data_IF_955748857743
#
_entry.id   IF_955748857743
#
_cell.length_a   1.000
_cell.length_b   1.000
_cell.length_c   1.000
_cell.angle_alpha   90.00
_cell.angle_beta   90.00
_cell.angle_gamma   90.00
#
_symmetry.space_group_name_H-M   'P 1'
#
loop_
_entity.id
_entity.type
_entity.pdbx_description
1 polymer ?
#
# COMPACT_ATOMS: atom_id res chain seq x y z
N UNK A 1 8.90 12.18 5.50
CA UNK A 1 10.26 12.65 5.64
C UNK A 1 11.45 11.13 5.38
N UNK A 2 10.82 10.21 6.46
CA UNK A 2 12.00 8.95 6.38
C UNK A 2 11.71 8.09 4.86
N UNK A 3 10.03 8.20 4.66
CA UNK A 3 9.57 7.01 3.18
C UNK A 3 10.10 8.03 2.27
N UNK A 4 10.21 9.16 1.84
CA UNK A 4 10.71 9.67 0.53
C UNK A 4 11.96 9.59 0.55
N UNK A 5 13.00 9.45 1.57
CA UNK A 5 14.48 9.46 1.58
C UNK A 5 14.74 7.79 1.58
N UNK A 6 13.89 6.76 1.98
CA UNK A 6 14.00 5.75 1.50
C UNK A 6 13.53 5.29 0.27
N UNK A 7 12.55 5.70 -0.40
CA UNK A 7 13.17 5.60 -2.32
C UNK A 7 13.81 6.12 -2.98
N UNK A 8 14.43 7.51 -2.43
CA UNK A 8 15.42 8.11 -3.17
C UNK A 8 16.99 7.33 -2.93
N UNK A 9 16.60 6.44 -2.13
CA UNK A 9 17.89 4.96 -1.79
C UNK A 9 17.90 4.30 -2.63
N UNK A 10 16.61 3.44 -2.36
CA UNK A 10 16.39 2.24 -2.83
C UNK A 10 14.55 2.80 -3.27
N UNK A 11 14.76 2.74 -4.71
CA UNK A 11 13.16 2.81 -5.00
C UNK A 11 12.38 1.24 -4.81
N UNK A 12 13.21 0.18 -4.93
CA UNK A 12 12.88 -0.75 -5.26
C UNK A 12 12.87 -2.06 -4.28
N UNK A 13 11.83 -1.67 -2.97
CA UNK A 13 11.80 -1.57 -1.24
C UNK A 13 10.27 -2.43 -1.23
N UNK A 14 9.34 -3.30 -1.91
CA UNK A 14 8.09 -3.54 -1.41
C UNK A 14 8.01 -3.31 0.09
N UNK A 15 8.70 -3.90 0.80
CA UNK A 15 8.35 -3.49 2.47
C UNK A 15 7.87 -2.25 3.19
N UNK A 16 8.56 -1.10 2.16
CA UNK A 16 8.87 0.25 2.71
C UNK A 16 7.09 0.82 2.14
N UNK A 17 7.12 0.51 1.16
CA UNK A 17 5.59 1.00 0.61
C UNK A 17 4.47 0.03 0.98
N UNK A 18 4.74 -1.28 1.71
CA UNK A 18 3.88 -2.08 2.68
C UNK A 18 3.03 -1.03 4.08
N UNK A 19 4.54 -0.48 4.61
CA UNK A 19 4.97 -0.28 5.72
C UNK A 19 3.87 1.27 6.05
N UNK A 20 4.24 1.93 4.07
CA UNK A 20 3.81 3.50 4.16
C UNK A 20 2.27 3.02 4.31
N UNK A 21 1.74 2.53 3.32
CA UNK A 21 0.07 2.21 3.06
C UNK A 21 -0.42 1.68 4.35
N UNK A 22 0.11 1.15 5.36
CA UNK A 22 -0.40 0.08 7.13
C UNK A 22 -0.33 1.85 7.43
N UNK A 23 0.23 2.70 7.89
CA UNK A 23 0.50 3.90 7.93
C UNK A 23 -0.77 5.10 7.52
N UNK A 24 -0.67 5.11 6.53
CA UNK A 24 -1.98 5.62 5.39
C UNK A 24 -3.38 5.38 5.97
N UNK A 25 -3.35 3.92 6.12
CA UNK A 25 -4.65 3.05 6.23
C UNK A 25 -5.42 3.70 7.71
N UNK A 26 -4.02 3.58 8.83
CA UNK A 26 -4.48 3.90 10.32
C UNK A 26 -4.16 5.59 10.51
N UNK A 27 -4.02 6.34 9.48
CA UNK A 27 -4.25 7.76 9.09
C UNK A 27 -5.95 7.90 8.59
N UNK A 28 -6.05 7.13 8.16
CA UNK A 28 -7.89 7.42 7.37
C UNK A 28 -7.72 8.28 6.02
N UNK A 29 -6.12 7.80 5.13
CA UNK A 29 -5.84 8.49 3.85
C UNK A 29 -6.12 7.08 3.26
N UNK A 30 -7.19 6.60 3.13
CA UNK A 30 -7.52 4.88 2.65
C UNK A 30 -7.00 5.35 0.66
N UNK A 31 -7.35 6.22 0.26
CA UNK A 31 -6.62 6.62 -1.69
C UNK A 31 -5.40 6.29 -1.38
N UNK A 32 -4.64 7.17 -0.78
CA UNK A 32 -3.11 6.55 -1.03
C UNK A 32 -2.44 6.08 -0.17
N UNK A 33 -3.55 4.87 0.65
CA UNK A 33 -2.71 3.51 1.44
C UNK A 33 -3.15 2.70 -0.04
N UNK A 34 -3.88 2.34 -0.47
CA UNK A 34 -4.67 2.29 -1.77
C UNK A 34 -3.20 2.33 -2.60
N UNK A 35 -2.76 3.15 -3.54
CA UNK A 35 -1.42 3.13 -4.14
C UNK A 35 -0.02 2.52 -3.52
N UNK A 36 0.07 2.72 -2.02
CA UNK A 36 1.06 2.67 -1.63
C UNK A 36 1.07 0.98 -1.69
N UNK A 37 0.01 0.22 -1.41
CA UNK A 37 0.09 -0.93 -1.49
C UNK A 37 -0.13 -1.75 -3.00
N UNK A 38 -0.29 -0.82 -4.00
CA UNK A 38 -0.42 -1.07 -5.28
C UNK A 38 1.21 -1.08 -5.71
N UNK A 39 2.05 -0.40 -5.49
CA UNK A 39 3.08 -0.08 -5.85
C UNK A 39 3.90 -1.41 -4.92
N UNK A 40 3.59 -1.99 -4.09
CA UNK A 40 4.29 -3.32 -3.09
C UNK A 40 4.00 -4.13 -4.51
N UNK A 41 2.55 -4.88 -4.87
CA UNK A 41 2.62 -5.65 -5.80
C UNK A 41 2.95 -5.58 -7.24
N UNK A 42 3.27 -4.38 -7.50
CA UNK A 42 4.02 -3.66 -9.01
C UNK A 42 5.59 -4.13 -8.40
N UNK A 43 5.93 -4.32 -7.82
CA UNK A 43 7.59 -3.88 -7.57
C UNK A 43 7.62 -6.20 -6.62
N UNK A 44 6.81 -6.41 -6.22
CA UNK A 44 6.93 -7.88 -5.27
C UNK A 44 5.44 -8.48 -5.80
N UNK A 45 4.55 -9.03 -6.64
CA UNK A 45 3.67 -9.52 -6.85
C UNK A 45 3.15 -11.28 -6.18
N UNK A 46 4.42 -11.43 -5.51
CA UNK A 46 3.81 -12.61 -4.57
C UNK A 46 3.31 -11.75 -2.97
N UNK A 47 3.55 -10.63 -2.91
CA UNK A 47 3.86 -10.15 -1.71
C UNK A 47 2.24 -10.43 -0.95
N UNK A 48 1.72 -11.10 0.11
CA UNK A 48 0.63 -11.90 -0.21
C UNK A 48 -0.02 -10.72 0.76
N UNK A 49 0.45 -10.03 1.97
CA UNK A 49 -0.11 -8.94 2.87
C UNK A 49 -0.63 -7.92 1.95
N UNK A 50 -0.01 -7.37 0.68
CA UNK A 50 -0.53 -6.53 0.02
C UNK A 50 -1.79 -6.52 -0.11
N UNK A 51 -2.23 -8.09 -0.93
CA UNK A 51 -3.50 -7.82 -1.34
C UNK A 51 -4.32 -7.76 -0.15
N UNK A 52 -4.01 -7.84 0.81
CA UNK A 52 -5.22 -7.93 2.08
C UNK A 52 -5.16 -7.15 2.49
N UNK A 53 -4.22 -6.05 2.66
CA UNK A 53 -3.91 -4.42 3.29
C UNK A 53 -4.64 -3.68 2.19
N UNK A 54 -4.38 -4.24 0.98
CA UNK A 54 -5.15 -2.82 -0.33
C UNK A 54 -6.93 -3.49 -0.40
N UNK A 55 -7.23 -4.40 -0.46
CA UNK A 55 -8.64 -4.65 0.04
C UNK A 55 -9.06 -4.34 1.58
N UNK A 56 -8.24 -3.90 2.56
CA UNK A 56 -8.73 -3.41 3.61
C UNK A 56 -8.84 -1.75 3.22
N UNK A 57 -7.61 -1.12 2.90
CA UNK A 57 -7.86 0.20 2.47
C UNK A 57 -8.97 0.28 1.89
N UNK A 58 -9.33 -0.04 0.29
CA UNK A 58 -10.52 -0.41 -0.37
C UNK A 58 -12.13 -0.63 0.65
N UNK A 59 -12.22 -1.03 1.20
CA UNK A 59 -12.88 -1.74 2.14
C UNK A 59 -13.41 0.04 2.95
N UNK A 60 -12.40 0.14 3.65
CA UNK A 60 -12.25 1.75 4.49
C UNK A 60 -12.89 2.61 3.82
N UNK A 61 -11.93 2.70 2.45
CA UNK A 61 -12.49 4.31 1.77
C UNK A 61 -13.55 3.71 0.78
N UNK A 62 -14.53 2.95 0.80
CA UNK A 62 -15.44 3.20 0.16
C UNK A 62 -15.92 2.42 -1.08
N UNK A 63 -15.03 1.71 -1.31
CA UNK A 63 -14.13 0.98 -2.69
C UNK A 63 -14.36 -0.19 -2.44
N UNK A 64 -15.35 -1.22 -1.81
CA UNK A 64 -14.94 -2.65 -1.62
C UNK A 64 -14.98 -3.46 -2.93
N UNK A 65 -15.62 -2.97 -3.34
CA UNK A 65 -16.18 -3.76 -5.09
C UNK A 65 -15.19 -4.00 -5.76
N UNK A 66 -13.84 -3.22 -5.65
CA UNK A 66 -12.41 -3.10 -6.48
C UNK A 66 -11.66 -4.15 -5.42
N UNK A 67 -11.79 -4.51 -4.49
CA UNK A 67 -10.54 -5.42 -3.84
C UNK A 67 -10.91 -6.93 -4.06
N UNK A 68 -12.23 -6.65 -5.09
CA UNK A 68 -12.29 -8.63 -5.37
C UNK A 68 -11.92 -8.83 -7.24
N UNK A 69 -10.74 -7.99 -7.51
CA UNK A 69 -9.91 -7.90 -8.79
C UNK A 69 -8.89 -8.29 -8.76
#
# INVERSE_FOLDING_TARGET
>A
MIFSQALAIRPDMPEVFNYLGIYLTQAGNFDAAYEAFDSVLELDPTYNYAHLNRGIALYYGGRAKLAAR
#
